data_IF_629710443537
#
_entry.id   IF_629710443537
#
_cell.length_a   1.000
_cell.length_b   1.000
_cell.length_c   1.000
_cell.angle_alpha   90.00
_cell.angle_beta   90.00
_cell.angle_gamma   90.00
#
_symmetry.space_group_name_H-M   'P 1'
#
loop_
_entity.id
_entity.type
_entity.pdbx_description
1 polymer ?
#
# COMPACT_ATOMS: atom_id res chain seq x y z
N UNK A 1 6.09 -34.43 16.92
CA UNK A 1 5.33 -33.13 17.52
C UNK A 1 4.14 -33.84 18.43
N UNK A 2 3.50 -34.80 18.09
CA UNK A 2 2.32 -34.95 18.38
C UNK A 2 1.97 -34.97 20.04
N UNK A 3 3.13 -35.43 20.94
CA UNK A 3 3.31 -35.49 22.49
C UNK A 3 3.23 -34.10 22.78
N UNK A 4 4.16 -33.30 22.08
CA UNK A 4 4.40 -31.82 22.61
C UNK A 4 2.86 -30.98 22.64
N UNK A 5 2.03 -31.44 21.43
CA UNK A 5 0.66 -30.97 21.07
C UNK A 5 -0.30 -30.64 22.26
N UNK A 6 -0.11 -32.41 23.28
CA UNK A 6 -1.01 -32.13 24.46
C UNK A 6 -0.58 -31.03 25.62
N UNK A 7 0.68 -31.14 25.62
CA UNK A 7 1.06 -30.25 26.76
C UNK A 7 0.34 -28.60 26.34
N UNK A 8 0.04 -28.45 25.15
CA UNK A 8 0.28 -27.19 24.70
C UNK A 8 -1.11 -26.61 25.39
N UNK A 9 -1.99 -27.20 26.03
CA UNK A 9 -3.51 -27.05 26.36
C UNK A 9 -4.52 -26.03 25.36
N UNK A 10 -4.74 -25.14 25.75
CA UNK A 10 -5.17 -24.18 24.96
C UNK A 10 -4.79 -23.28 23.31
N UNK A 11 -3.44 -23.74 23.88
CA UNK A 11 -2.58 -22.98 22.38
C UNK A 11 -2.83 -24.14 21.17
N UNK A 12 -3.50 -24.99 21.57
CA UNK A 12 -3.07 -26.24 20.62
C UNK A 12 -3.64 -25.62 19.60
N UNK A 13 -5.10 -25.13 19.19
CA UNK A 13 -5.78 -24.67 18.11
C UNK A 13 -4.74 -23.56 17.42
N UNK A 14 -3.81 -22.76 18.03
CA UNK A 14 -2.83 -22.04 17.63
C UNK A 14 -1.77 -22.13 16.60
N UNK A 15 -1.10 -23.45 17.32
CA UNK A 15 -0.16 -24.41 17.02
C UNK A 15 -0.86 -25.12 15.11
N UNK A 16 -2.13 -25.71 15.27
CA UNK A 16 -2.14 -26.49 13.99
C UNK A 16 -2.75 -24.83 12.91
N UNK A 17 -3.47 -23.96 13.33
CA UNK A 17 -3.16 -22.80 12.61
C UNK A 17 -1.72 -22.66 12.15
N UNK A 18 -0.87 -22.27 13.11
CA UNK A 18 0.53 -21.51 12.52
C UNK A 18 1.00 -22.89 11.31
N UNK A 19 1.07 -24.38 11.84
CA UNK A 19 1.24 -25.29 10.73
C UNK A 19 0.54 -25.54 9.73
N UNK A 20 -0.83 -25.20 9.46
CA UNK A 20 -1.46 -24.92 8.49
C UNK A 20 -1.37 -23.62 7.51
N UNK A 21 -0.84 -22.77 7.81
CA UNK A 21 -0.58 -21.44 7.18
C UNK A 21 0.83 -21.75 7.42
N UNK A 22 2.00 -22.16 7.65
CA UNK A 22 3.53 -22.59 7.44
C UNK A 22 3.53 -23.69 5.85
N UNK A 23 2.37 -24.27 5.86
CA UNK A 23 2.49 -25.11 4.72
C UNK A 23 2.00 -24.95 3.48
N UNK A 24 0.60 -23.88 4.13
CA UNK A 24 0.14 -23.14 2.99
C UNK A 24 1.26 -21.91 1.98
N UNK A 25 1.57 -21.84 2.64
CA UNK A 25 2.49 -20.43 1.99
C UNK A 25 4.17 -21.38 1.31
N UNK A 26 4.56 -22.32 1.96
CA UNK A 26 5.78 -23.11 1.72
C UNK A 26 6.34 -22.94 1.13
N UNK A 27 5.90 -22.89 -0.54
CA UNK A 27 6.08 -22.84 -2.05
C UNK A 27 7.01 -21.53 -2.28
N UNK A 28 6.41 -20.61 -1.22
CA UNK A 28 6.99 -19.18 -1.59
C UNK A 28 7.56 -18.36 -0.41
N UNK A 29 7.73 -19.07 1.12
CA UNK A 29 8.49 -19.20 2.20
C UNK A 29 9.79 -18.79 1.61
N UNK A 30 10.71 -18.15 1.75
CA UNK A 30 12.27 -18.50 1.77
C UNK A 30 12.80 -18.35 0.24
N UNK A 31 12.37 -18.11 -0.97
CA UNK A 31 12.46 -17.74 -1.91
C UNK A 31 13.64 -16.78 -2.36
N UNK A 32 13.34 -16.42 -1.08
CA UNK A 32 14.34 -14.64 -0.90
C UNK A 32 16.08 -15.59 -0.50
N UNK A 33 16.59 -16.39 -0.32
CA UNK A 33 17.43 -17.06 0.58
C UNK A 33 18.05 -17.67 -1.74
N UNK A 34 17.05 -18.07 -2.53
CA UNK A 34 17.34 -18.71 -3.94
C UNK A 34 17.63 -17.56 -4.54
N UNK A 35 17.29 -16.16 -5.13
CA UNK A 35 18.08 -14.93 -5.86
C UNK A 35 19.00 -14.28 -5.06
N UNK A 36 20.40 -14.47 -5.61
CA UNK A 36 21.61 -13.75 -5.79
C UNK A 36 20.87 -12.19 -5.12
N UNK A 37 21.35 -11.50 -4.44
CA UNK A 37 21.02 -9.63 -3.96
C UNK A 37 19.38 -9.45 -3.84
N UNK A 38 18.58 -10.67 -3.94
CA UNK A 38 17.43 -10.41 -2.70
C UNK A 38 17.39 -10.16 -1.16
N UNK A 39 17.19 -9.39 -0.67
CA UNK A 39 16.91 -9.07 0.43
C UNK A 39 16.16 -9.94 1.34
N UNK A 40 16.93 -10.47 2.15
CA UNK A 40 16.93 -11.80 3.03
C UNK A 40 15.32 -11.39 4.21
N UNK A 41 14.98 -10.21 4.27
CA UNK A 41 14.16 -9.56 5.24
C UNK A 41 13.08 -8.41 4.58
N UNK A 42 12.38 -8.01 4.91
CA UNK A 42 11.25 -7.06 4.49
C UNK A 42 12.26 -5.82 5.42
N UNK A 43 12.83 -5.88 6.20
CA UNK A 43 12.87 -4.66 7.24
C UNK A 43 13.16 -3.32 6.77
N UNK A 44 13.82 -2.79 5.52
CA UNK A 44 14.22 -1.89 5.01
C UNK A 44 12.88 -1.32 4.37
N UNK A 45 11.42 -2.15 3.73
CA UNK A 45 10.45 -2.06 3.10
C UNK A 45 9.42 -1.54 4.36
N UNK A 46 10.01 -2.38 5.18
CA UNK A 46 8.65 -1.90 6.38
C UNK A 46 9.28 -0.30 7.50
N UNK A 47 10.59 -0.01 7.59
CA UNK A 47 11.18 0.94 7.33
C UNK A 47 10.84 1.86 6.50
N UNK A 48 10.88 1.82 5.38
CA UNK A 48 10.10 3.10 4.18
C UNK A 48 8.39 3.00 4.66
N UNK A 49 7.93 2.59 4.60
CA UNK A 49 6.76 2.54 5.22
C UNK A 49 6.34 3.06 6.41
N UNK A 50 7.42 3.27 7.40
CA UNK A 50 7.60 3.98 8.69
C UNK A 50 7.54 5.17 8.39
N UNK A 51 8.24 5.40 7.17
CA UNK A 51 8.49 7.10 7.29
C UNK A 51 7.80 7.50 6.46
N UNK A 52 6.67 6.85 5.78
CA UNK A 52 5.31 7.26 5.15
C UNK A 52 4.72 7.66 5.91
N UNK A 53 4.32 6.87 7.31
CA UNK A 53 3.53 6.71 8.46
C UNK A 53 3.71 7.89 9.11
N UNK A 54 5.01 8.21 9.48
CA UNK A 54 5.22 9.46 10.05
C UNK A 54 5.52 11.00 9.41
N UNK A 55 5.57 11.01 8.01
CA UNK A 55 5.51 11.88 7.55
C UNK A 55 3.97 12.46 7.21
N UNK A 56 3.41 11.55 7.14
CA UNK A 56 2.06 11.71 6.75
C UNK A 56 1.15 12.45 7.88
N UNK A 57 1.46 11.57 9.49
CA UNK A 57 1.32 12.13 10.35
C UNK A 57 1.38 13.41 10.59
N UNK A 58 2.88 13.64 10.43
CA UNK A 58 3.11 15.55 10.56
C UNK A 58 2.55 16.39 9.52
N UNK A 59 2.10 16.07 8.16
CA UNK A 59 1.13 16.72 7.57
C UNK A 59 -0.18 16.72 7.98
N UNK A 60 -0.70 15.71 8.33
CA UNK A 60 -2.24 15.68 8.55
C UNK A 60 -2.62 15.93 9.72
N UNK A 61 -1.88 15.65 10.60
CA UNK A 61 -2.19 15.27 12.41
C UNK A 61 -3.21 14.24 12.49
N UNK A 62 -3.09 12.82 11.29
CA UNK A 62 -4.04 11.73 11.48
C UNK A 62 -2.82 10.52 12.07
N UNK A 63 -3.43 9.65 12.57
CA UNK A 63 -2.64 8.51 13.17
C UNK A 63 -2.66 7.31 12.50
N UNK A 64 -4.00 6.92 11.54
CA UNK A 64 -4.25 6.24 10.53
C UNK A 64 -4.12 6.44 9.07
N UNK A 65 -3.65 5.87 8.44
CA UNK A 65 -3.21 6.13 6.84
C UNK A 65 -4.84 6.53 6.74
N UNK A 66 -4.49 7.61 5.83
CA UNK A 66 -5.66 8.02 4.99
C UNK A 66 -5.89 7.67 3.74
N UNK A 67 -7.46 7.98 3.09
CA UNK A 67 -7.67 7.18 2.22
C UNK A 67 -6.70 7.75 1.01
N UNK A 68 -5.48 9.16 1.34
CA UNK A 68 -5.26 9.81 0.38
C UNK A 68 -4.17 8.98 -0.38
N UNK A 69 -3.41 7.74 0.53
CA UNK A 69 -2.49 7.10 0.12
C UNK A 69 -2.45 6.01 -0.28
N UNK A 70 -3.78 5.70 -0.75
CA UNK A 70 -4.68 4.75 -1.73
C UNK A 70 -4.53 5.55 -3.40
N UNK A 71 -4.96 6.46 -2.96
CA UNK A 71 -4.97 7.05 -4.56
C UNK A 71 -3.23 7.90 -5.02
N UNK A 72 -2.45 8.10 -3.92
CA UNK A 72 -1.41 8.85 -4.26
C UNK A 72 -0.08 8.25 -3.44
N UNK A 73 -0.38 6.85 -3.34
CA UNK A 73 0.59 6.39 -2.23
C UNK A 73 1.96 5.64 -3.19
N UNK A 74 2.10 5.84 -4.08
CA UNK A 74 2.87 5.49 -5.30
C UNK A 74 4.29 6.39 -5.46
N UNK A 75 3.51 7.58 -5.93
CA UNK A 75 4.43 9.26 -5.53
C UNK A 75 4.62 9.90 -4.13
N UNK A 76 3.74 9.16 -2.88
CA UNK A 76 4.28 9.35 -1.71
C UNK A 76 4.89 8.87 -0.98
N UNK A 77 4.54 7.68 -1.31
CA UNK A 77 5.98 6.99 -0.91
C UNK A 77 7.44 6.86 -1.23
N UNK A 78 8.03 7.72 -2.96
CA UNK A 78 8.83 8.07 -3.78
C UNK A 78 9.26 9.40 -3.01
N UNK A 79 8.55 10.15 -2.62
CA UNK A 79 8.36 11.15 -1.62
C UNK A 79 9.64 11.46 -0.83
N UNK A 80 8.79 10.58 0.29
CA UNK A 80 8.71 10.74 1.84
C UNK A 80 10.42 9.82 2.11
N UNK A 81 10.96 8.90 0.85
CA UNK A 81 12.12 8.45 0.77
C UNK A 81 13.47 9.38 -0.36
N UNK A 82 12.66 9.95 -1.20
CA UNK A 82 13.55 11.23 -1.62
C UNK A 82 14.05 12.51 -0.60
N UNK A 83 13.02 13.11 0.01
CA UNK A 83 13.27 13.75 0.93
C UNK A 83 13.92 13.40 2.17
N UNK A 84 13.65 12.34 2.51
CA UNK A 84 14.60 11.75 3.38
C UNK A 84 16.40 11.49 3.16
N UNK A 85 16.09 10.93 1.79
CA UNK A 85 18.00 11.05 1.65
C UNK A 85 18.17 12.87 0.70
N UNK A 86 17.51 13.49 0.77
CA UNK A 86 18.18 14.86 0.04
C UNK A 86 17.03 15.55 0.52
N UNK A 87 17.41 17.22 0.66
CA UNK A 87 16.64 18.22 0.61
C UNK A 87 16.59 18.92 -0.73
N UNK A 88 15.55 19.37 -1.54
CA UNK A 88 15.60 19.63 -2.76
C UNK A 88 14.91 21.22 -2.47
N UNK A 89 15.96 21.70 -2.94
CA UNK A 89 15.39 23.41 -3.58
C UNK A 89 14.70 23.27 -4.40
N UNK A 90 14.07 25.06 -4.32
CA UNK A 90 13.45 25.21 -5.53
C UNK A 90 13.57 25.11 -6.76
N UNK A 91 14.91 25.47 -7.07
CA UNK A 91 15.56 25.37 -8.09
C UNK A 91 15.55 23.99 -8.50
N UNK A 92 15.92 22.63 -7.59
CA UNK A 92 15.49 21.35 -8.19
C UNK A 92 14.60 21.11 -8.76
N UNK A 93 13.54 21.59 -7.96
CA UNK A 93 12.08 21.39 -8.68
C UNK A 93 11.54 22.21 -9.61
N UNK A 94 12.10 23.52 -10.21
CA UNK A 94 12.17 23.74 -11.32
C UNK A 94 12.35 22.73 -12.48
N UNK A 95 13.70 22.39 -12.35
CA UNK A 95 14.17 21.43 -13.57
C UNK A 95 13.32 20.37 -13.77
N UNK A 96 11.94 20.08 -13.25
CA UNK A 96 10.96 18.79 -13.57
C UNK A 96 10.38 19.03 -15.12
N UNK A 97 10.34 18.68 -15.63
CA UNK A 97 9.35 19.00 -17.47
C UNK A 97 8.54 18.82 -17.28
N UNK A 98 7.33 20.33 -17.40
CA UNK A 98 6.30 19.64 -17.28
C UNK A 98 5.20 19.05 -17.90
N UNK A 99 5.85 18.29 -18.95
CA UNK A 99 4.80 17.09 -19.82
C UNK A 99 5.06 16.27 -18.77
N UNK A 100 5.87 15.41 -18.37
CA UNK A 100 5.88 14.63 -17.36
C UNK A 100 5.68 14.21 -16.37
N UNK A 101 5.29 15.83 -15.62
CA UNK A 101 4.81 16.28 -14.33
C UNK A 101 3.12 15.95 -14.41
N UNK A 102 2.66 16.88 -15.83
CA UNK A 102 1.30 16.88 -16.10
C UNK A 102 0.64 15.08 -16.30
N UNK A 103 1.50 14.03 -16.86
CA UNK A 103 1.33 12.93 -17.06
C UNK A 103 0.83 12.67 -16.00
N UNK A 104 2.28 12.46 -15.00
CA UNK A 104 1.56 11.67 -13.55
C UNK A 104 0.96 12.18 -12.90
N UNK A 105 0.37 13.38 -12.89
CA UNK A 105 -1.20 13.84 -12.12
C UNK A 105 -2.57 13.59 -13.00
N UNK A 106 -1.74 13.59 -14.04
CA UNK A 106 -3.23 12.70 -15.44
C UNK A 106 -3.13 11.50 -14.76
N UNK A 107 -2.48 10.28 -14.59
CA UNK A 107 -2.42 8.76 -14.34
C UNK A 107 -2.86 8.99 -12.53
N UNK A 108 -2.56 9.89 -11.46
CA UNK A 108 -2.98 9.74 -10.33
C UNK A 108 -4.48 10.40 -10.17
N UNK A 109 -5.25 11.21 -11.44
CA UNK A 109 -6.36 11.63 -11.67
C UNK A 109 -7.19 10.65 -11.81
N UNK A 110 -7.32 9.39 -12.80
CA UNK A 110 -7.80 8.23 -12.77
C UNK A 110 -8.04 7.37 -11.56
N UNK A 111 -6.84 6.95 -10.95
CA UNK A 111 -6.97 6.35 -9.54
C UNK A 111 -8.48 7.56 -8.28
N UNK A 112 -8.12 8.44 -8.37
CA UNK A 112 -8.78 9.60 -7.67
C UNK A 112 -10.24 9.28 -7.89
N UNK A 113 -10.70 9.83 -9.51
CA UNK A 113 -11.91 9.39 -9.80
C UNK A 113 -12.58 8.33 -9.70
N UNK A 114 -11.55 7.07 -9.50
CA UNK A 114 -12.47 5.50 -9.42
C UNK A 114 -12.49 5.17 -8.45
N UNK A 115 -12.03 6.18 -6.79
CA UNK A 115 -12.55 5.88 -5.92
C UNK A 115 -13.74 6.95 -5.61
N UNK A 116 -13.97 8.17 -6.23
CA UNK A 116 -14.78 9.03 -5.97
C UNK A 116 -16.28 8.07 -6.86
N UNK A 117 -16.01 7.23 -7.63
CA UNK A 117 -17.31 6.70 -8.31
C UNK A 117 -17.82 5.22 -7.49
N UNK A 118 -16.29 4.65 -6.76
CA UNK A 118 -17.17 3.78 -5.81
C UNK A 118 -17.70 4.57 -4.74
N UNK A 119 -17.49 5.28 -4.05
CA UNK A 119 -18.27 6.43 -3.60
C UNK A 119 -19.61 7.08 -3.83
N UNK A 120 -19.38 6.91 -4.66
CA UNK A 120 -20.83 7.80 -5.27
C UNK A 120 -21.64 6.29 -5.49
N UNK A 121 -21.37 5.23 -5.91
CA UNK A 121 -21.98 3.90 -6.23
C UNK A 121 -22.22 3.30 -4.21
N UNK A 122 -21.47 3.81 -3.60
CA UNK A 122 -22.08 2.90 -2.50
C UNK A 122 -22.98 4.10 -1.64
N UNK A 123 -23.28 5.62 -1.69
CA UNK A 123 -24.10 6.27 -1.83
C UNK A 123 -25.41 6.08 -1.75
N UNK A 124 -25.32 6.14 -3.26
CA UNK A 124 -26.63 5.66 -3.75
C UNK A 124 -26.58 4.85 -5.07
N UNK A 125 -26.65 3.22 -4.67
CA UNK A 125 -26.34 2.12 -6.05
C UNK A 125 -27.48 2.58 -7.23
N UNK A 126 -28.95 2.55 -6.64
CA UNK A 126 -30.04 2.81 -7.82
C UNK A 126 -29.85 4.19 -8.49
N UNK A 127 -29.57 5.59 -8.10
CA UNK A 127 -29.53 6.28 -9.17
C UNK A 127 -28.10 6.66 -9.81
N UNK A 128 -27.18 5.70 -9.21
CA UNK A 128 -25.85 5.75 -9.84
C UNK A 128 -25.72 4.74 -11.21
N UNK A 129 -26.34 3.99 -10.98
CA UNK A 129 -26.60 2.76 -12.20
C UNK A 129 -27.78 3.27 -13.09
N UNK A 130 -29.00 3.92 -12.64
CA UNK A 130 -29.89 4.66 -13.64
C UNK A 130 -29.24 5.79 -14.69
N UNK A 131 -28.24 6.48 -13.94
CA UNK A 131 -27.23 7.67 -14.74
C UNK A 131 -26.32 6.71 -15.57
N UNK A 132 -25.39 5.70 -15.31
CA UNK A 132 -24.77 5.30 -15.97
C UNK A 132 -25.31 4.63 -17.27
N UNK A 133 -26.80 3.65 -17.00
CA UNK A 133 -27.10 3.21 -18.08
C UNK A 133 -27.61 4.98 -19.29
N UNK A 134 -28.30 6.17 -18.96
CA UNK A 134 -28.93 7.24 -19.63
C UNK A 134 -27.55 7.47 -20.24
N UNK A 135 -26.39 7.07 -19.94
CA UNK A 135 -24.87 7.62 -20.57
C UNK A 135 -24.45 6.64 -21.70
N UNK A 136 -24.92 5.31 -21.58
CA UNK A 136 -23.81 4.33 -22.40
C UNK A 136 -25.62 3.58 -23.26
N UNK A 137 -26.22 3.89 -23.03
CA UNK A 137 -27.69 3.49 -23.67
C UNK A 137 -28.64 4.26 -24.03
#
# INVERSE_FOLDING_TARGET
MSQQKQKAGTLNTAIDNFIKTTHSYWSGLFHCYEIEDFPRTNNDLEHAFGMLRHHQRRCTGRKVAPSSLVIRGSVKLACAIATKLHSFTASDLAQVDIVTWLDLRSQLQKHHKARIEQYRFRRDPKAYLANLESRLL
#
